data_IF_656752378380
#
_entry.id   IF_656752378380
#
_cell.length_a   1.000
_cell.length_b   1.000
_cell.length_c   1.000
_cell.angle_alpha   90.00
_cell.angle_beta   90.00
_cell.angle_gamma   90.00
#
_symmetry.space_group_name_H-M   'P 1'
#
loop_
_entity.id
_entity.type
_entity.pdbx_description
1 polymer ?
#
# COMPACT_ATOMS: atom_id res chain seq x y z
N UNK A 1 -23.10 -20.85 24.20
CA UNK A 1 -22.41 -20.72 25.91
C UNK A 1 -21.15 -21.15 25.89
N UNK A 2 -19.98 -21.46 25.20
CA UNK A 2 -18.78 -21.91 25.26
C UNK A 2 -18.07 -20.93 24.17
N UNK A 3 -18.80 -19.62 23.62
CA UNK A 3 -18.00 -18.37 23.19
C UNK A 3 -18.12 -17.46 24.27
N UNK A 4 -18.91 -17.53 25.48
CA UNK A 4 -19.01 -16.15 26.58
C UNK A 4 -17.93 -17.57 27.30
N UNK A 5 -17.55 -18.47 27.80
CA UNK A 5 -16.96 -18.74 28.70
C UNK A 5 -15.53 -18.20 28.57
N UNK A 6 -15.05 -18.36 26.72
CA UNK A 6 -14.16 -18.15 26.19
C UNK A 6 -14.01 -16.56 26.23
N UNK A 7 -14.97 -15.96 25.99
CA UNK A 7 -14.60 -14.71 26.12
C UNK A 7 -14.34 -13.62 27.10
N UNK A 8 -15.01 -15.18 28.39
CA UNK A 8 -14.72 -14.49 30.31
C UNK A 8 -13.34 -14.92 30.12
N UNK A 9 -12.98 -16.18 30.01
CA UNK A 9 -11.21 -16.51 30.67
C UNK A 9 -10.56 -15.72 29.44
N UNK A 10 -10.67 -15.57 28.48
CA UNK A 10 -9.65 -14.34 27.65
C UNK A 10 -9.49 -13.14 28.49
N UNK A 11 -10.83 -12.50 28.65
CA UNK A 11 -10.83 -11.00 29.49
C UNK A 11 -9.89 -11.51 30.81
N UNK A 12 -10.35 -12.52 31.33
CA UNK A 12 -9.38 -12.94 33.16
C UNK A 12 -8.14 -12.65 33.15
N UNK A 13 -7.79 -13.27 31.87
CA UNK A 13 -6.80 -13.35 31.53
C UNK A 13 -5.52 -12.46 31.00
N UNK A 14 -6.31 -11.22 30.14
CA UNK A 14 -6.08 -10.07 30.20
C UNK A 14 -5.80 -9.10 31.21
N UNK A 15 -6.76 -9.31 32.15
CA UNK A 15 -6.53 -8.65 33.12
C UNK A 15 -5.51 -8.62 33.92
N UNK A 16 -5.01 -10.36 33.99
CA UNK A 16 -4.06 -11.00 34.51
C UNK A 16 -2.45 -10.55 34.47
N UNK A 17 -2.29 -10.25 32.72
CA UNK A 17 -1.45 -10.14 32.45
C UNK A 17 -0.90 -8.64 32.74
N UNK A 18 -1.87 -7.99 32.53
CA UNK A 18 -2.39 -6.46 32.43
C UNK A 18 -1.73 -5.88 34.33
N UNK A 19 -2.09 -6.57 35.46
CA UNK A 19 -2.18 -6.29 36.05
C UNK A 19 -0.95 -6.80 36.65
N UNK A 20 -0.14 -8.04 36.24
CA UNK A 20 1.34 -8.58 36.21
C UNK A 20 2.73 -7.20 35.78
N UNK A 21 1.94 -6.60 34.88
CA UNK A 21 3.19 -5.15 34.04
C UNK A 21 3.12 -4.38 35.23
N UNK A 22 2.06 -4.26 35.55
CA UNK A 22 1.67 -2.60 36.83
C UNK A 22 2.21 -3.28 38.09
N UNK A 23 2.16 -4.29 38.38
CA UNK A 23 2.83 -4.62 39.52
C UNK A 23 4.36 -4.69 39.47
N UNK A 24 5.04 -5.45 38.46
CA UNK A 24 6.37 -5.13 38.07
C UNK A 24 6.87 -3.98 37.97
N UNK A 25 6.28 -2.96 37.05
CA UNK A 25 6.52 -1.67 37.32
C UNK A 25 6.44 -1.12 38.78
N UNK A 26 5.36 -1.25 39.78
CA UNK A 26 5.70 -0.64 41.43
C UNK A 26 6.97 -1.61 41.91
N UNK A 27 6.96 -2.92 41.63
CA UNK A 27 8.03 -3.34 42.11
C UNK A 27 9.18 -2.63 41.36
N UNK A 28 9.32 -2.58 40.99
CA UNK A 28 10.98 -1.56 40.45
C UNK A 28 10.86 -0.37 40.67
N UNK A 29 9.80 -0.08 40.90
CA UNK A 29 9.78 1.59 41.55
C UNK A 29 10.15 1.28 43.30
N UNK A 30 10.05 0.42 43.48
CA UNK A 30 10.39 0.31 44.92
C UNK A 30 11.25 -1.03 45.24
N UNK A 31 12.35 -1.29 44.42
CA UNK A 31 13.07 -2.09 44.11
C UNK A 31 13.94 -2.11 45.41
N UNK A 32 15.07 -1.10 45.45
CA UNK A 32 15.65 -0.76 46.18
C UNK A 32 15.52 -0.78 47.60
N UNK A 33 13.70 -0.47 48.02
CA UNK A 33 13.76 -0.24 49.68
C UNK A 33 13.25 -2.45 49.90
N UNK A 34 12.61 -3.13 48.61
CA UNK A 34 12.12 -4.24 49.15
C UNK A 34 13.29 -5.57 48.72
N UNK A 35 14.37 -4.93 48.37
CA UNK A 35 15.88 -5.94 48.18
C UNK A 35 17.14 -5.20 48.35
N UNK A 36 16.96 -4.20 49.07
CA UNK A 36 18.14 -3.17 49.05
C UNK A 36 19.31 -2.54 47.68
N UNK A 37 18.91 -3.22 46.71
CA UNK A 37 19.18 -2.49 45.62
C UNK A 37 18.50 -2.33 44.17
N UNK A 38 18.46 -1.93 43.54
CA UNK A 38 17.75 -0.82 42.32
C UNK A 38 17.72 -2.21 41.28
N UNK A 39 17.00 -2.88 41.08
CA UNK A 39 16.73 -4.03 39.97
C UNK A 39 16.21 -3.26 38.52
N UNK A 40 16.66 -3.70 37.63
CA UNK A 40 16.06 -3.23 36.26
C UNK A 40 14.48 -4.51 35.80
N UNK A 41 13.75 -4.06 35.27
CA UNK A 41 12.66 -4.05 34.77
C UNK A 41 11.87 -5.39 34.56
N UNK A 42 13.04 -5.97 33.39
CA UNK A 42 12.91 -7.34 33.59
C UNK A 42 13.11 -8.31 34.50
N UNK A 43 13.70 -8.41 35.07
CA UNK A 43 13.93 -8.78 36.36
C UNK A 43 12.72 -8.94 37.65
N UNK A 44 12.16 -7.41 37.79
CA UNK A 44 11.32 -7.56 38.49
C UNK A 44 10.11 -8.08 37.21
N UNK A 45 9.87 -7.78 36.20
CA UNK A 45 8.75 -8.92 35.57
C UNK A 45 9.27 -10.29 35.81
N UNK A 46 10.51 -10.74 35.86
CA UNK A 46 10.42 -12.01 36.20
C UNK A 46 9.63 -12.56 37.26
N UNK A 47 10.06 -11.71 38.19
CA UNK A 47 9.64 -12.42 39.92
C UNK A 47 8.66 -12.35 39.91
N UNK A 48 7.89 -11.13 39.29
CA UNK A 48 6.18 -11.17 39.52
C UNK A 48 5.43 -12.34 38.65
N UNK A 49 5.94 -12.77 37.24
CA UNK A 49 5.49 -13.73 36.55
C UNK A 49 5.62 -14.92 37.49
N UNK A 50 6.69 -15.75 37.96
CA UNK A 50 7.11 -16.49 38.77
C UNK A 50 6.11 -16.47 40.21
N UNK A 51 5.89 -15.19 40.82
CA UNK A 51 5.49 -14.91 42.41
C UNK A 51 3.69 -15.79 41.53
N UNK A 52 3.54 -15.38 40.36
CA UNK A 52 2.06 -15.38 39.79
C UNK A 52 1.40 -16.73 39.36
N UNK A 53 2.27 -18.03 39.53
CA UNK A 53 2.60 -19.47 39.00
C UNK A 53 2.84 -19.26 37.72
N UNK A 54 3.57 -18.90 36.97
CA UNK A 54 4.22 -18.95 35.41
C UNK A 54 5.16 -19.56 35.58
N UNK A 55 5.94 -20.44 35.16
CA UNK A 55 7.16 -21.10 34.68
C UNK A 55 8.34 -20.11 34.69
N UNK A 56 8.30 -19.28 33.67
CA UNK A 56 8.67 -18.16 32.94
C UNK A 56 7.93 -16.75 32.50
N UNK A 57 9.15 -15.86 32.53
CA UNK A 57 8.85 -14.86 31.96
C UNK A 57 8.25 -14.87 30.30
N UNK A 58 9.04 -15.74 29.80
CA UNK A 58 9.06 -16.30 28.48
C UNK A 58 7.19 -16.73 28.23
N UNK A 59 6.87 -17.42 29.45
CA UNK A 59 5.98 -18.55 29.33
C UNK A 59 4.44 -17.16 29.12
N UNK A 60 4.89 -15.77 29.86
CA UNK A 60 3.68 -14.70 30.09
C UNK A 60 3.57 -14.08 28.52
N UNK A 61 5.02 -14.19 28.20
CA UNK A 61 5.22 -12.96 27.03
C UNK A 61 4.49 -13.91 25.59
N UNK A 62 4.61 -15.17 25.65
CA UNK A 62 4.01 -16.07 24.56
C UNK A 62 2.62 -16.11 24.71
N UNK A 63 1.88 -16.39 26.19
CA UNK A 63 0.60 -15.91 26.32
C UNK A 63 0.03 -14.67 25.99
N UNK A 64 0.81 -13.66 26.11
CA UNK A 64 0.12 -12.65 26.16
C UNK A 64 0.21 -12.37 24.49
N UNK A 65 1.13 -12.73 23.77
CA UNK A 65 1.21 -13.06 22.59
C UNK A 65 -0.16 -13.78 21.33
N UNK A 66 -0.14 -14.97 22.32
CA UNK A 66 -1.32 -15.83 21.75
C UNK A 66 -2.90 -14.74 22.33
N UNK A 67 -2.80 -14.23 22.83
CA UNK A 67 -3.86 -13.29 22.85
C UNK A 67 -4.18 -11.85 22.84
N UNK A 68 -2.94 -11.27 22.08
CA UNK A 68 -2.71 -10.12 20.92
C UNK A 68 -2.75 -9.10 22.02
N UNK A 69 -1.60 -9.51 23.48
CA UNK A 69 -1.63 -8.23 24.27
C UNK A 69 0.20 -7.65 24.16
N UNK A 70 0.48 -8.02 22.86
CA UNK A 70 2.17 -7.32 22.33
C UNK A 70 1.44 -5.86 22.07
N UNK A 71 2.13 -5.25 22.63
CA UNK A 71 2.05 -3.74 22.64
C UNK A 71 2.57 -3.52 21.31
N UNK A 72 3.98 -4.00 21.26
CA UNK A 72 4.89 -3.77 19.96
C UNK A 72 4.52 -4.05 18.78
N UNK A 73 3.72 -5.54 18.18
CA UNK A 73 2.84 -5.43 17.71
C UNK A 73 1.78 -4.64 17.13
N UNK A 74 2.11 -4.07 15.20
CA UNK A 74 1.34 -3.79 14.88
C UNK A 74 -0.13 -4.13 15.14
N UNK A 75 -1.25 -2.68 15.36
CA UNK A 75 -2.91 -2.91 15.03
C UNK A 75 -3.33 -3.84 14.22
N UNK A 76 -2.37 -4.12 13.11
CA UNK A 76 -3.22 -4.73 12.10
C UNK A 76 -2.79 -6.83 12.20
N UNK A 77 -1.98 -7.00 13.50
CA UNK A 77 -1.57 -8.37 13.51
C UNK A 77 -2.85 -8.72 13.92
N UNK A 78 -3.00 -9.95 13.24
CA UNK A 78 -4.34 -10.92 12.97
C UNK A 78 -3.82 -11.71 14.49
N UNK A 79 -5.03 -11.81 15.36
CA UNK A 79 -4.72 -12.28 16.89
C UNK A 79 -5.89 -13.59 16.89
N UNK A 80 -6.74 -13.29 16.13
CA UNK A 80 -7.83 -14.14 16.07
C UNK A 80 -8.50 -14.39 14.63
N UNK A 81 -8.89 -15.65 14.28
CA UNK A 81 -9.67 -16.11 12.97
C UNK A 81 -10.75 -16.47 13.13
N UNK A 82 -11.79 -15.60 12.59
CA UNK A 82 -13.68 -16.09 11.88
C UNK A 82 -13.56 -17.82 11.50
N UNK A 83 -14.34 -18.36 11.30
CA UNK A 83 -14.20 -20.01 10.93
C UNK A 83 -14.51 -19.41 9.78
N UNK A 84 -14.85 -18.71 8.77
CA UNK A 84 -15.05 -18.19 7.40
C UNK A 84 -13.32 -17.87 6.95
N UNK A 85 -12.80 -16.79 7.68
CA UNK A 85 -11.09 -16.94 7.66
C UNK A 85 -10.45 -17.62 7.24
N UNK A 86 -10.55 -18.92 8.92
CA UNK A 86 -9.94 -19.90 8.69
C UNK A 86 -10.10 -21.06 7.26
N UNK A 87 -11.34 -21.21 7.34
CA UNK A 87 -11.79 -21.85 6.18
C UNK A 87 -11.19 -21.00 4.80
N UNK A 88 -11.39 -19.78 4.46
CA UNK A 88 -10.45 -19.74 3.25
C UNK A 88 -8.74 -19.70 3.35
N UNK A 89 -8.60 -19.78 4.95
CA UNK A 89 -6.74 -19.61 4.52
C UNK A 89 -6.47 -21.01 4.22
N UNK A 90 -7.30 -21.97 4.84
CA UNK A 90 -6.97 -23.72 4.70
C UNK A 90 -7.15 -23.60 3.33
N UNK A 91 -7.95 -23.29 2.36
CA UNK A 91 -8.12 -23.06 0.69
C UNK A 91 -7.09 -22.76 0.42
N UNK A 92 -6.00 -21.37 0.64
CA UNK A 92 -5.18 -20.96 0.46
C UNK A 92 -4.10 -21.73 0.38
N UNK A 93 -4.23 -22.55 1.25
CA UNK A 93 -2.69 -23.23 1.79
C UNK A 93 -2.66 -24.58 1.30
N UNK A 94 -3.65 -25.07 0.70
CA UNK A 94 -3.92 -26.50 -0.14
C UNK A 94 -3.76 -26.08 -1.08
N UNK A 95 -3.85 -24.72 -1.70
CA UNK A 95 -3.36 -24.14 -3.15
C UNK A 95 -2.44 -24.04 -3.32
N UNK A 96 -1.76 -23.81 -1.97
CA UNK A 96 -0.30 -23.24 -2.01
C UNK A 96 0.23 -22.02 -2.88
N UNK A 97 -0.67 -21.03 -2.42
CA UNK A 97 -1.02 -19.47 -2.66
C UNK A 97 -0.38 -18.68 -2.10
N UNK A 98 1.14 -18.19 -2.14
CA UNK A 98 1.57 -17.23 -1.75
C UNK A 98 1.92 -16.21 -2.12
N UNK A 99 2.08 -14.53 -1.73
CA UNK A 99 2.35 -13.69 -2.39
C UNK A 99 3.78 -13.94 -3.01
N UNK A 100 4.58 -13.98 -4.22
CA UNK A 100 5.68 -13.50 -4.94
C UNK A 100 6.42 -12.84 -5.15
N UNK A 101 7.71 -12.38 -5.22
CA UNK A 101 8.16 -11.37 -6.11
C UNK A 101 8.07 -11.78 -8.06
N UNK A 102 7.95 -12.69 -7.76
CA UNK A 102 7.69 -13.31 -9.60
C UNK A 102 6.71 -12.94 -10.30
N UNK A 103 5.36 -12.81 -9.53
CA UNK A 103 4.03 -12.40 -10.02
C UNK A 103 2.85 -12.27 -9.23
N UNK A 104 2.59 -11.39 -9.76
CA UNK A 104 0.83 -11.06 -9.07
C UNK A 104 -0.02 -12.20 -8.88
N UNK A 105 -0.77 -12.24 -7.76
CA UNK A 105 -1.57 -13.21 -7.70
C UNK A 105 -2.89 -12.72 -8.19
N UNK A 106 -3.57 -13.48 -9.74
CA UNK A 106 -4.81 -12.93 -10.13
C UNK A 106 -6.32 -13.99 -9.87
N UNK A 107 -7.01 -13.33 -9.19
CA UNK A 107 -8.29 -13.97 -8.21
C UNK A 107 -9.17 -13.46 -9.42
N UNK A 108 -9.30 -14.45 -10.53
CA UNK A 108 -10.24 -14.40 -11.82
C UNK A 108 -11.65 -14.92 -11.32
N UNK A 109 -12.74 -14.29 -12.26
CA UNK A 109 -13.81 -14.88 -11.67
C UNK A 109 -14.71 -13.98 -11.24
N UNK A 110 -15.83 -13.90 -10.57
CA UNK A 110 -16.84 -12.91 -10.15
C UNK A 110 -16.21 -12.29 -8.81
N UNK A 111 -16.36 -10.74 -8.98
CA UNK A 111 -15.33 -10.44 -8.02
C UNK A 111 -15.66 -10.36 -6.69
N UNK A 112 -17.01 -10.26 -6.55
CA UNK A 112 -17.32 -11.16 -5.24
C UNK A 112 -17.64 -12.12 -4.33
N UNK A 113 -17.18 -13.32 -4.91
CA UNK A 113 -16.40 -14.67 -5.04
C UNK A 113 -14.73 -14.58 -5.00
N UNK A 114 -13.93 -13.72 -5.81
CA UNK A 114 -12.65 -13.09 -5.83
C UNK A 114 -11.88 -12.65 -4.48
N UNK A 115 -12.55 -11.52 -3.86
CA UNK A 115 -12.40 -10.59 -3.52
C UNK A 115 -12.26 -10.84 -1.51
N UNK A 116 -12.58 -12.21 -1.33
CA UNK A 116 -12.61 -12.81 -0.03
C UNK A 116 -10.94 -13.37 0.15
N UNK A 117 -11.17 -14.48 -0.91
CA UNK A 117 -9.69 -14.59 -0.46
C UNK A 117 -8.31 -14.37 -0.90
N UNK A 118 -8.79 -12.87 -1.50
CA UNK A 118 -7.55 -11.96 -2.31
C UNK A 118 -7.77 -11.44 -0.64
N UNK A 119 -8.26 -10.56 0.28
CA UNK A 119 -8.31 -10.40 1.58
C UNK A 119 -7.92 -10.95 2.54
N UNK A 120 -8.00 -12.11 2.66
CA UNK A 120 -7.37 -13.05 3.64
C UNK A 120 -5.90 -13.11 3.11
N UNK A 121 -5.60 -13.43 2.29
CA UNK A 121 -3.91 -13.26 1.43
C UNK A 121 -3.42 -12.09 1.98
N UNK A 122 -4.11 -11.13 1.62
CA UNK A 122 -3.50 -9.53 1.97
C UNK A 122 -3.04 -9.31 3.61
N UNK A 123 -4.41 -9.37 4.13
CA UNK A 123 -4.32 -9.24 5.42
C UNK A 123 -3.19 -10.16 6.48
N UNK A 124 -3.07 -11.41 6.07
CA UNK A 124 -2.21 -12.55 6.55
C UNK A 124 -0.42 -12.10 6.38
N UNK A 125 -0.18 -12.23 4.75
CA UNK A 125 0.93 -11.24 4.52
C UNK A 125 1.37 -9.91 5.86
N UNK A 126 0.24 -9.03 5.71
CA UNK A 126 0.17 -8.08 6.37
C UNK A 126 1.26 -7.88 7.94
N UNK A 127 0.09 -9.19 8.59
CA UNK A 127 0.46 -9.16 9.82
C UNK A 127 1.51 -10.21 10.17
N UNK A 128 2.11 -11.22 8.99
CA UNK A 128 3.22 -11.91 8.85
C UNK A 128 4.46 -11.22 8.79
N UNK A 129 4.50 -10.11 7.78
CA UNK A 129 5.49 -9.06 7.72
C UNK A 129 6.05 -8.70 8.36
N UNK A 130 4.75 -8.02 9.55
CA UNK A 130 4.42 -6.62 9.99
C UNK A 130 5.06 -5.26 9.50
N UNK A 131 4.63 -5.18 8.08
CA UNK A 131 4.26 -4.24 7.28
C UNK A 131 3.22 -3.46 6.74
N UNK A 132 3.07 -2.29 6.97
CA UNK A 132 2.11 -1.60 6.71
C UNK A 132 1.53 -2.15 5.02
N UNK A 133 0.35 -2.38 4.91
CA UNK A 133 -0.14 -2.91 3.21
C UNK A 133 -1.00 -1.38 2.67
N UNK A 134 -1.48 -1.86 1.07
CA UNK A 134 -1.73 -0.99 0.17
C UNK A 134 -2.85 -1.29 -0.11
N UNK A 135 -4.21 -0.88 -0.01
CA UNK A 135 -5.63 -1.51 -0.72
C UNK A 135 -6.11 -0.40 -1.84
N UNK A 136 -5.79 -0.84 -3.32
CA UNK A 136 -5.82 0.03 -4.25
C UNK A 136 -7.16 -0.27 -4.75
N UNK A 137 -8.46 0.55 -4.71
CA UNK A 137 -9.67 0.14 -4.67
C UNK A 137 -10.14 1.32 -6.23
N UNK A 138 -10.16 0.54 -7.52
CA UNK A 138 -11.04 1.60 -8.47
C UNK A 138 -12.35 0.79 -8.22
N UNK A 139 -12.73 2.06 -8.38
CA UNK A 139 -14.41 2.25 -8.04
C UNK A 139 -15.56 3.91 -8.27
N UNK A 140 -16.41 3.12 -8.82
CA UNK A 140 -17.24 4.63 -8.95
C UNK A 140 -18.39 4.40 -7.63
N UNK A 141 -18.59 3.59 -6.39
CA UNK A 141 -19.16 3.97 -5.05
C UNK A 141 -19.03 5.26 -4.41
N UNK A 142 -19.49 5.90 -3.80
CA UNK A 142 -19.65 7.09 -3.27
C UNK A 142 -18.84 6.91 -1.58
N UNK A 143 -18.74 5.74 -1.50
CA UNK A 143 -17.92 5.35 -0.06
C UNK A 143 -17.28 3.90 0.14
N UNK A 144 -16.69 3.51 0.80
CA UNK A 144 -15.87 2.70 0.81
C UNK A 144 -17.18 1.56 1.39
N UNK A 145 -17.68 2.12 2.24
CA UNK A 145 -19.04 1.07 3.12
C UNK A 145 -19.59 0.41 1.79
N UNK A 146 -19.98 1.09 0.53
CA UNK A 146 -20.88 0.50 -0.49
C UNK A 146 -19.57 -0.54 -1.45
N UNK A 147 -18.96 -0.91 -1.06
CA UNK A 147 -18.21 -1.46 -1.67
C UNK A 147 -17.74 -3.19 -1.53
N UNK A 148 -17.60 -3.77 -2.31
CA UNK A 148 -16.96 -5.73 -1.98
C UNK A 148 -15.99 -5.56 -0.91
N UNK A 149 -15.19 -4.72 -0.93
CA UNK A 149 -14.38 -4.57 -0.01
C UNK A 149 -14.95 -4.77 1.62
N UNK A 150 -15.94 -3.52 1.82
CA UNK A 150 -16.14 -3.59 3.35
C UNK A 150 -17.46 -4.79 3.42
N UNK A 151 -18.25 -5.42 2.66
CA UNK A 151 -18.63 -6.49 2.77
C UNK A 151 -17.58 -7.82 3.15
N UNK A 152 -16.65 -7.67 2.21
CA UNK A 152 -15.30 -8.80 2.54
C UNK A 152 -15.07 -8.97 4.04
N UNK A 153 -14.43 -7.96 4.35
CA UNK A 153 -13.89 -7.41 5.70
C UNK A 153 -15.09 -7.59 6.79
N UNK A 154 -16.46 -7.60 6.71
CA UNK A 154 -17.20 -7.60 7.54
C UNK A 154 -17.49 -9.30 7.45
N UNK A 155 -17.17 -9.99 7.01
CA UNK A 155 -17.28 -11.47 6.56
C UNK A 155 -16.39 -11.78 7.21
N UNK A 156 -14.98 -11.43 6.84
CA UNK A 156 -13.62 -11.82 8.04
C UNK A 156 -13.64 -11.61 9.75
N UNK A 157 -14.34 -10.82 9.74
CA UNK A 157 -14.78 -10.17 11.33
C UNK A 157 -13.41 -9.44 11.46
N UNK A 158 -12.91 -9.04 10.49
CA UNK A 158 -11.95 -7.73 10.61
C UNK A 158 -12.03 -6.15 10.95
N UNK A 159 -13.05 -5.63 10.87
CA UNK A 159 -13.85 -4.72 10.47
C UNK A 159 -13.09 -2.90 11.74
N UNK A 160 -11.90 -3.82 13.04
CA UNK A 160 -11.51 -2.95 13.76
C UNK A 160 -10.14 -2.87 13.32
N UNK A 161 -9.72 -4.09 12.63
CA UNK A 161 -8.43 -3.88 11.78
C UNK A 161 -8.83 -2.88 10.32
N UNK A 162 -9.43 -2.68 9.97
CA UNK A 162 -10.16 -1.70 8.80
C UNK A 162 -10.56 -0.19 8.77
N UNK A 163 -11.08 -0.33 10.08
CA UNK A 163 -11.26 0.96 10.53
C UNK A 163 -9.64 2.01 11.24
N UNK A 164 -9.05 1.10 11.42
CA UNK A 164 -7.37 1.19 11.72
C UNK A 164 -6.73 2.07 10.39
N UNK A 165 -7.48 1.37 9.35
CA UNK A 165 -6.66 1.75 7.99
C UNK A 165 -6.53 3.62 7.43
N UNK A 166 -5.55 4.48 6.92
CA UNK A 166 -5.87 5.51 6.35
C UNK A 166 -6.44 5.48 5.22
N UNK A 167 -8.09 5.59 5.15
CA UNK A 167 -8.68 5.85 3.97
C UNK A 167 -8.09 7.12 3.13
N UNK A 168 -8.39 7.10 2.13
CA UNK A 168 -7.69 8.60 1.21
C UNK A 168 -8.88 8.14 0.31
N UNK A 169 -9.88 8.76 -0.10
CA UNK A 169 -10.22 9.11 -1.68
C UNK A 169 -9.95 10.22 -2.57
N UNK A 170 -9.23 9.76 -3.59
CA UNK A 170 -8.17 10.47 -4.32
C UNK A 170 -9.34 11.51 -5.66
N UNK A 171 -10.69 10.62 -5.44
CA UNK A 171 -11.31 11.33 -5.98
C UNK A 171 -12.08 12.85 -6.10
N UNK A 172 -11.69 12.91 -4.35
CA UNK A 172 -12.17 14.52 -3.97
C UNK A 172 -11.39 15.63 -4.95
N UNK A 173 -11.78 16.73 -4.53
CA UNK A 173 -11.19 18.18 -5.55
C UNK A 173 -10.06 18.86 -4.28
N UNK A 174 -10.52 18.44 -2.85
CA UNK A 174 -9.85 18.92 -1.84
C UNK A 174 -8.96 18.36 -0.97
N UNK A 175 -7.88 17.35 -1.20
CA UNK A 175 -7.49 15.95 -0.41
C UNK A 175 -6.77 16.65 1.06
N UNK A 176 -6.81 16.55 2.26
CA UNK A 176 -6.35 16.49 2.95
C UNK A 176 -4.29 16.17 4.12
N UNK A 177 -4.26 15.89 2.81
CA UNK A 177 -3.02 15.18 2.85
C UNK A 177 -1.88 15.65 1.45
N UNK A 178 -0.98 15.98 2.06
CA UNK A 178 0.70 16.19 1.68
C UNK A 178 0.96 14.71 0.76
N UNK A 179 1.11 14.96 -0.36
CA UNK A 179 1.55 13.73 -1.52
C UNK A 179 3.07 14.06 -2.09
N UNK A 180 3.67 13.73 -1.90
CA UNK A 180 5.12 13.84 -2.58
C UNK A 180 6.19 12.93 -2.69
N UNK A 181 6.35 12.50 -3.73
CA UNK A 181 7.13 11.18 -4.31
C UNK A 181 8.38 11.53 -5.02
N UNK A 182 9.39 10.82 -5.13
CA UNK A 182 10.79 11.02 -6.09
C UNK A 182 10.12 11.33 -7.68
N UNK A 183 11.11 12.47 -8.23
CA UNK A 183 10.45 13.27 -9.74
C UNK A 183 10.54 12.27 -10.43
N UNK A 184 11.15 10.66 -10.43
CA UNK A 184 10.59 9.25 -11.80
C UNK A 184 9.44 9.15 -11.60
N UNK A 185 8.68 8.41 -9.92
CA UNK A 185 7.73 7.98 -10.02
C UNK A 185 6.34 9.08 -10.09
N UNK A 186 6.67 10.85 -10.17
CA UNK A 186 5.70 11.30 -11.01
C UNK A 186 5.47 11.33 -12.09
N UNK A 187 6.77 11.69 -12.99
CA UNK A 187 6.45 11.47 -14.23
C UNK A 187 5.91 9.81 -15.16
N UNK A 188 6.25 8.85 -14.44
CA UNK A 188 5.75 7.59 -14.58
C UNK A 188 4.40 7.59 -14.65
N UNK A 189 3.85 7.87 -12.92
CA UNK A 189 2.07 8.12 -12.70
C UNK A 189 1.34 9.00 -14.05
N UNK A 190 2.27 10.05 -14.06
CA UNK A 190 1.86 11.43 -14.86
C UNK A 190 2.04 10.41 -16.68
N UNK A 191 2.81 9.52 -16.80
CA UNK A 191 2.80 9.28 -18.19
C UNK A 191 1.86 7.79 -18.30
N UNK A 192 1.38 6.89 -17.42
CA UNK A 192 1.07 5.96 -17.41
C UNK A 192 -0.40 5.74 -17.75
N UNK A 193 -0.84 7.48 -17.25
CA UNK A 193 -2.38 7.67 -17.51
C UNK A 193 -3.21 7.72 -18.89
N UNK A 194 -1.82 8.06 -19.87
CA UNK A 194 -2.04 8.76 -21.37
C UNK A 194 -2.48 7.66 -22.28
N UNK A 195 -3.03 8.11 -23.11
CA UNK A 195 -2.98 7.22 -24.31
C UNK A 195 -1.77 6.60 -24.82
N UNK A 196 -1.96 5.23 -25.05
CA UNK A 196 -0.40 4.53 -25.49
C UNK A 196 0.71 5.57 -26.26
N UNK A 197 0.05 5.72 -27.36
CA UNK A 197 0.40 6.32 -29.08
C UNK A 197 1.12 7.94 -28.11
N UNK A 198 0.61 9.18 -27.34
CA UNK A 198 0.97 9.48 -26.60
C UNK A 198 2.42 9.08 -25.91
N UNK A 199 2.31 8.13 -25.10
CA UNK A 199 3.43 7.41 -23.90
C UNK A 199 4.84 7.32 -24.96
N UNK A 200 4.47 6.40 -26.20
CA UNK A 200 5.65 6.18 -26.82
C UNK A 200 6.20 7.03 -27.77
N UNK A 201 5.28 8.49 -27.69
CA UNK A 201 5.95 9.68 -28.33
C UNK A 201 6.70 10.28 -26.95
N UNK A 202 6.51 10.35 -25.68
CA UNK A 202 6.83 11.10 -24.79
C UNK A 202 8.47 10.39 -25.05
N UNK A 203 8.33 8.75 -24.47
CA UNK A 203 9.26 8.09 -24.61
C UNK A 203 10.35 8.39 -25.35
N UNK A 204 10.11 8.49 -26.67
CA UNK A 204 10.81 8.34 -27.76
C UNK A 204 11.60 10.22 -27.88
N UNK A 205 10.68 10.88 -27.52
CA UNK A 205 11.11 12.30 -27.87
C UNK A 205 11.97 12.55 -26.49
N UNK A 206 12.05 11.53 -25.33
CA UNK A 206 13.05 12.16 -24.16
C UNK A 206 12.21 12.99 -23.32
N UNK A 207 11.02 13.49 -23.77
CA UNK A 207 10.50 14.21 -22.64
C UNK A 207 10.26 14.06 -21.53
N UNK A 208 10.21 12.70 -20.47
CA UNK A 208 9.82 12.16 -19.95
C UNK A 208 11.25 12.16 -18.83
N UNK A 209 12.64 11.98 -19.33
CA UNK A 209 13.68 12.44 -18.83
C UNK A 209 14.18 13.72 -18.95
N UNK A 210 13.61 14.52 -19.11
CA UNK A 210 13.22 16.07 -19.58
C UNK A 210 12.48 16.33 -18.06
N UNK A 211 11.38 16.00 -18.21
CA UNK A 211 10.16 16.08 -17.08
C UNK A 211 11.16 15.89 -15.60
N UNK A 212 11.58 14.41 -15.58
CA UNK A 212 11.98 14.42 -14.65
C UNK A 212 13.44 15.21 -13.98
N UNK A 213 14.36 15.20 -14.76
CA UNK A 213 15.64 16.08 -14.22
C UNK A 213 15.27 17.70 -14.10
N UNK A 214 14.38 18.11 -14.72
CA UNK A 214 13.84 19.56 -14.95
C UNK A 214 13.15 19.72 -13.14
N UNK A 215 12.24 19.10 -12.89
CA UNK A 215 11.45 19.16 -11.97
C UNK A 215 12.17 18.19 -10.46
N UNK A 216 13.15 17.61 -10.73
CA UNK A 216 14.13 17.02 -9.44
C UNK A 216 15.22 18.47 -9.51
N UNK A 217 15.71 19.28 -10.40
CA UNK A 217 16.59 20.23 -10.25
C UNK A 217 15.49 21.86 -9.95
N UNK A 218 14.40 21.91 -9.97
CA UNK A 218 13.49 23.36 -9.73
C UNK A 218 13.32 23.00 -8.31
N UNK A 219 12.80 21.22 -7.72
CA UNK A 219 13.06 21.14 -6.13
C UNK A 219 14.33 21.09 -5.42
N UNK A 220 15.09 21.04 -5.88
CA UNK A 220 16.69 21.57 -5.43
C UNK A 220 16.63 22.71 -5.21
N UNK A 221 16.96 23.38 -6.45
CA UNK A 221 17.23 24.70 -6.35
C UNK A 221 16.47 25.79 -5.20
N UNK A 222 14.83 24.89 -4.38
CA UNK A 222 14.22 25.62 -3.63
C UNK A 222 14.59 25.02 -2.57
N UNK A 223 15.60 24.42 -2.54
CA UNK A 223 15.93 23.39 -1.18
C UNK A 223 14.63 22.39 -0.30
N UNK A 224 14.43 21.87 -1.22
CA UNK A 224 12.82 21.18 -1.16
C UNK A 224 13.13 19.66 -0.93
N UNK A 225 14.28 19.02 -1.98
CA UNK A 225 15.25 17.98 -1.31
C UNK A 225 15.78 17.77 -0.45
N UNK A 226 15.27 17.05 0.79
CA UNK A 226 16.27 16.83 1.63
C UNK A 226 17.09 15.48 1.33
N UNK A 227 18.19 15.30 1.86
CA UNK A 227 19.29 14.62 1.49
C UNK A 227 19.05 13.08 2.11
N UNK A 228 17.84 12.33 2.10
CA UNK A 228 17.61 11.17 2.40
C UNK A 228 18.01 9.92 1.68
N UNK A 229 18.66 9.18 1.77
CA UNK A 229 20.22 8.36 1.01
C UNK A 229 18.88 7.40 0.26
N UNK A 230 17.27 7.13 0.45
CA UNK A 230 16.63 5.70 0.30
C UNK A 230 15.22 6.67 -0.40
N UNK A 231 15.25 7.93 -0.44
CA UNK A 231 13.46 8.10 -0.75
C UNK A 231 13.96 9.75 -0.90
N UNK A 232 14.13 10.55 -2.62
CA UNK A 232 14.26 12.03 -2.51
C UNK A 232 12.58 12.47 -2.74
N UNK A 233 12.04 12.66 -2.11
CA UNK A 233 10.79 13.20 -2.31
C UNK A 233 10.68 14.47 -2.89
N UNK A 234 10.14 15.27 -4.16
CA UNK A 234 9.79 16.25 -4.49
C UNK A 234 8.62 16.42 -4.22
N UNK A 235 7.79 18.20 -4.11
CA UNK A 235 6.39 18.21 -4.69
C UNK A 235 5.87 18.38 -5.43
N UNK A 236 4.42 18.08 -6.04
CA UNK A 236 3.85 18.00 -7.06
C UNK A 236 4.20 19.75 -8.12
N UNK A 237 4.26 20.54 -6.91
CA UNK A 237 4.59 21.79 -7.52
C UNK A 237 5.49 22.18 -8.27
N UNK A 238 6.96 21.72 -8.30
CA UNK A 238 7.87 21.62 -8.97
C UNK A 238 7.98 20.08 -10.19
N UNK A 239 6.74 19.76 -10.32
CA UNK A 239 6.99 18.58 -11.45
C UNK A 239 5.73 19.95 -12.45
N UNK A 240 4.79 20.36 -11.83
CA UNK A 240 3.89 21.42 -12.40
C UNK A 240 5.04 22.58 -13.19
N UNK A 241 5.52 23.14 -12.63
CA UNK A 241 6.62 24.02 -12.98
C UNK A 241 7.47 23.99 -14.14
N UNK A 242 7.73 22.59 -14.09
CA UNK A 242 8.54 22.10 -14.58
C UNK A 242 8.12 21.58 -16.50
N UNK A 243 6.73 20.68 -16.03
CA UNK A 243 5.93 20.46 -17.39
C UNK A 243 5.65 21.92 -18.00
N UNK A 244 5.20 22.84 -17.28
CA UNK A 244 5.03 24.21 -17.86
C UNK A 244 5.87 25.13 -18.96
N UNK A 245 7.44 25.25 -18.15
CA UNK A 245 8.56 25.57 -18.97
C UNK A 245 8.80 24.34 -19.93
N UNK A 246 8.92 23.41 -19.94
CA UNK A 246 9.26 22.17 -20.86
C UNK A 246 8.33 22.28 -22.15
N UNK A 247 6.80 22.31 -21.73
CA UNK A 247 5.61 22.20 -22.71
C UNK A 247 6.20 23.72 -23.94
N UNK A 248 6.81 24.40 -23.44
CA UNK A 248 6.81 25.99 -24.00
C UNK A 248 8.14 25.61 -24.75
N UNK A 249 9.28 24.84 -24.95
CA UNK A 249 10.03 24.11 -25.94
C UNK A 249 11.27 25.06 -26.40
N UNK A 250 11.49 26.83 -26.14
CA UNK A 250 12.17 27.48 -26.21
C UNK A 250 13.40 27.27 -25.39
N UNK A 251 14.06 27.13 -24.81
CA UNK A 251 14.87 26.88 -23.65
C UNK A 251 15.18 25.65 -22.34
N UNK A 252 15.79 25.07 -22.16
CA UNK A 252 16.13 24.30 -20.50
C UNK A 252 15.48 25.72 -19.64
N UNK A 253 15.27 25.26 -18.75
CA UNK A 253 14.83 26.12 -17.22
C UNK A 253 15.60 26.64 -16.77
N UNK A 254 15.67 27.90 -16.00
CA UNK A 254 17.19 28.55 -15.86
C UNK A 254 17.12 28.31 -14.63
N UNK A 255 16.80 26.64 -13.78
CA UNK A 255 17.21 26.58 -12.40
C UNK A 255 17.79 25.23 -12.32
N UNK A 256 18.36 24.80 -14.31
CA UNK A 256 18.96 23.75 -14.24
C UNK A 256 20.09 23.41 -13.97
N UNK A 257 21.28 23.21 -13.17
CA UNK A 257 23.08 23.19 -12.57
C UNK A 257 23.33 22.86 -13.64
N UNK A 258 24.76 23.18 -13.38
CA UNK A 258 26.04 22.62 -14.42
C UNK A 258 26.00 21.29 -14.79
N UNK A 259 25.75 20.18 -13.48
CA UNK A 259 25.73 18.92 -13.22
C UNK A 259 24.37 18.55 -14.17
N UNK A 260 23.22 18.78 -14.09
CA UNK A 260 22.41 18.75 -14.56
C UNK A 260 22.15 18.40 -16.11
N UNK A 261 22.99 19.71 -16.36
CA UNK A 261 23.37 20.03 -18.06
C UNK A 261 24.32 19.07 -18.84
N UNK A 262 24.60 18.18 -18.25
CA UNK A 262 25.72 17.36 -18.43
C UNK A 262 24.01 16.16 -19.13
N UNK A 263 23.29 15.64 -18.41
CA UNK A 263 22.40 14.94 -18.71
C UNK A 263 21.12 15.67 -19.57
N UNK A 264 20.80 16.85 -19.68
CA UNK A 264 20.10 17.41 -20.58
C UNK A 264 21.06 17.44 -22.01
N UNK A 265 22.30 17.56 -21.64
CA UNK A 265 23.04 17.64 -23.00
C UNK A 265 23.08 16.10 -23.72
N UNK A 266 22.99 15.18 -23.34
CA UNK A 266 22.35 14.06 -23.82
C UNK A 266 20.92 13.85 -24.19
N UNK A 267 20.04 14.35 -23.73
CA UNK A 267 18.61 14.98 -24.26
C UNK A 267 18.61 15.82 -25.87
N UNK A 268 19.36 16.73 -25.57
CA UNK A 268 19.11 17.95 -26.82
C UNK A 268 19.71 18.93 -26.21
N UNK A 269 20.27 19.85 -27.12
CA UNK A 269 20.45 21.63 -26.68
C UNK A 269 19.49 22.18 -26.44
N UNK A 270 17.73 22.08 -26.88
CA UNK A 270 16.52 22.05 -26.20
C UNK A 270 15.72 21.36 -25.60
N UNK A 271 14.70 21.16 -24.72
CA UNK A 271 13.60 20.49 -24.73
C UNK A 271 13.37 19.91 -25.58
N UNK A 272 12.75 18.63 -25.85
CA UNK A 272 11.99 17.85 -26.74
C UNK A 272 10.32 18.84 -26.72
N UNK A 273 10.37 19.45 -28.24
CA UNK A 273 9.32 19.75 -28.57
C UNK A 273 8.04 18.74 -28.60
N UNK A 274 6.86 19.15 -27.68
CA UNK A 274 5.75 18.67 -28.20
C UNK A 274 4.67 18.88 -29.01
N UNK A 275 3.79 18.45 -30.19
CA UNK A 275 2.95 18.90 -30.99
C UNK A 275 1.60 19.23 -30.11
N UNK A 276 0.99 20.40 -30.90
CA UNK A 276 -0.05 20.74 -29.89
C UNK A 276 -0.79 20.47 -29.03
N UNK A 277 -1.41 19.34 -29.92
CA UNK A 277 -2.51 18.30 -29.17
C UNK A 277 -2.48 17.51 -28.28
N UNK A 278 -0.97 16.89 -28.35
CA UNK A 278 0.13 16.28 -27.08
C UNK A 278 0.39 17.12 -25.86
N UNK A 279 0.99 18.51 -26.04
CA UNK A 279 0.73 19.59 -25.27
C UNK A 279 -0.20 19.62 -24.30
N UNK A 280 -1.54 19.58 -24.84
CA UNK A 280 -2.59 20.20 -24.30
C UNK A 280 -3.24 19.25 -23.77
N UNK A 281 -3.17 17.84 -23.57
CA UNK A 281 -3.66 16.92 -22.88
C UNK A 281 -3.01 16.63 -21.78
N UNK A 282 -1.43 16.87 -22.00
CA UNK A 282 -0.75 16.76 -21.19
C UNK A 282 -0.93 18.04 -19.90
N UNK A 283 -1.04 18.99 -20.17
CA UNK A 283 -0.95 20.21 -19.68
C UNK A 283 -2.42 20.12 -18.69
N UNK A 284 -3.59 19.78 -19.40
CA UNK A 284 -4.30 19.83 -18.64
C UNK A 284 -4.56 19.10 -17.81
N UNK A 285 -3.89 17.47 -18.40
CA UNK A 285 -3.98 16.39 -16.80
C UNK A 285 -3.26 17.31 -15.59
N UNK A 286 -2.14 17.81 -15.51
CA UNK A 286 -1.40 18.76 -14.95
C UNK A 286 -2.19 19.64 -14.02
N UNK A 287 -2.94 20.58 -14.97
CA UNK A 287 -4.29 21.60 -14.06
C UNK A 287 -5.19 21.22 -13.44
N UNK A 288 -5.34 19.63 -14.02
CA UNK A 288 -6.64 19.11 -12.82
C UNK A 288 -5.94 18.22 -12.06
N UNK A 289 -4.37 17.91 -11.59
CA UNK A 289 -4.11 17.48 -10.74
C UNK A 289 -3.74 18.66 -9.59
N UNK A 290 -3.52 19.43 -10.26
CA UNK A 290 -3.11 21.09 -8.95
C UNK A 290 -4.41 21.02 -8.59
N UNK A 291 -5.45 21.47 -9.45
CA UNK A 291 -6.86 21.61 -8.68
C UNK A 291 -7.22 20.70 -7.83
N UNK A 292 -6.68 19.41 -7.10
CA UNK A 292 -7.16 18.56 -6.39
C UNK A 292 -6.41 18.98 -5.07
N UNK A 293 -5.59 20.31 -4.93
CA UNK A 293 -5.03 20.52 -3.27
C UNK A 293 -4.49 20.03 -2.45
N UNK A 294 -3.52 18.47 -2.75
CA UNK A 294 -3.04 17.99 -2.10
C UNK A 294 -1.47 18.39 -1.58
N UNK A 295 -1.51 19.89 -1.21
CA UNK A 295 -0.28 20.55 -0.77
C UNK A 295 0.02 20.32 0.66
N UNK A 296 -1.44 19.85 1.45
CA UNK A 296 -1.37 20.38 2.52
C UNK A 296 -2.52 19.59 3.61
N UNK A 297 -1.36 19.04 4.40
CA UNK A 297 -1.81 17.99 5.83
C UNK A 297 -1.07 17.23 5.79
N UNK A 298 -1.43 15.69 6.18
CA UNK A 298 -1.26 14.75 7.13
C UNK A 298 0.10 14.36 6.13
N UNK A 299 1.34 14.19 6.01
CA UNK A 299 2.65 13.69 4.70
C UNK A 299 2.30 12.07 4.75
N UNK A 300 1.56 11.94 3.72
CA UNK A 300 1.35 9.96 3.47
C UNK A 300 2.39 9.89 2.87
N UNK A 301 3.65 10.13 2.69
CA UNK A 301 5.03 9.80 2.53
C UNK A 301 5.63 9.09 3.67
N UNK A 302 4.98 10.40 4.81
CA UNK A 302 5.50 9.43 6.45
C UNK A 302 4.67 8.63 6.92
N UNK A 303 3.40 8.88 6.81
CA UNK A 303 2.93 8.20 7.77
C UNK A 303 2.68 6.85 7.04
N UNK A 304 2.50 6.40 5.58
CA UNK A 304 2.87 5.52 5.08
C UNK A 304 4.11 4.10 5.63
N UNK A 305 4.66 4.70 6.31
CA UNK A 305 5.76 3.98 6.91
C UNK A 305 5.29 2.97 8.18
N UNK A 306 4.44 3.62 8.71
CA UNK A 306 3.52 2.89 10.16
C UNK A 306 2.40 2.96 10.29
N UNK A 307 1.41 3.36 8.51
CA UNK A 307 -0.08 2.19 8.80
C UNK A 307 -0.27 2.34 7.60
N UNK A 308 -0.88 1.40 7.58
CA UNK A 308 -1.93 0.44 5.88
C UNK A 308 -2.86 1.33 5.30
N UNK A 309 -2.99 1.77 4.21
CA UNK A 309 -4.07 2.24 3.35
C UNK A 309 -5.13 1.92 2.69
N UNK A 310 -6.22 2.82 2.61
CA UNK A 310 -6.88 1.92 1.89
C UNK A 310 -7.61 3.32 0.72
N UNK A 311 -7.04 3.23 -0.71
CA UNK A 311 -7.44 4.52 -1.40
C UNK A 311 -8.44 4.34 -2.74
N UNK A 312 -9.15 5.23 -2.58
CA UNK A 312 -10.41 5.04 -4.04
C UNK A 312 -9.51 6.05 -5.08
N UNK A 313 -9.82 5.48 -5.85
CA UNK A 313 -10.00 5.66 -7.37
C UNK A 313 -10.67 5.84 -8.76
N UNK A 314 -10.54 6.68 -9.26
CA UNK A 314 -11.50 6.27 -10.63
C UNK A 314 -10.77 6.01 -11.77
N UNK A 315 -11.32 5.11 -12.53
CA UNK A 315 -10.54 5.22 -14.03
C UNK A 315 -10.81 6.19 -14.78
N UNK A 316 -12.42 7.04 -14.89
CA UNK A 316 -12.49 7.87 -15.56
C UNK A 316 -11.96 9.02 -15.28
N UNK A 317 -11.18 8.96 -14.06
CA UNK A 317 -10.22 10.68 -13.18
C UNK A 317 -9.28 10.40 -13.49
N UNK A 318 -8.52 10.67 -14.91
CA UNK A 318 -7.19 10.43 -14.94
C UNK A 318 -6.10 11.19 -13.56
N UNK A 319 -6.83 12.52 -12.95
CA UNK A 319 -6.01 12.33 -12.17
C UNK A 319 -5.83 11.70 -10.59
N UNK A 320 -7.08 11.26 -10.57
CA UNK A 320 -6.85 10.27 -9.31
C UNK A 320 -6.44 9.05 -9.69
N UNK A 321 -6.45 8.47 -10.78
CA UNK A 321 -5.15 7.66 -10.92
C UNK A 321 -4.13 8.05 -10.63
N UNK A 322 -3.36 8.83 -11.34
CA UNK A 322 -2.12 9.44 -10.80
C UNK A 322 -1.34 9.39 -9.70
N UNK A 323 -2.58 9.86 -8.76
CA UNK A 323 -2.48 9.90 -7.14
C UNK A 323 -2.35 8.74 -6.69
N UNK A 324 -3.22 7.49 -7.67
CA UNK A 324 -3.29 6.03 -7.03
C UNK A 324 -1.88 5.66 -6.86
N UNK A 325 -1.31 6.12 -8.21
CA UNK A 325 0.00 5.58 -8.96
C UNK A 325 1.54 6.38 -7.83
N UNK A 326 1.03 7.92 -7.47
CA UNK A 326 1.78 8.48 -6.28
C UNK A 326 2.01 7.90 -5.34
N UNK A 327 0.68 7.25 -4.65
CA UNK A 327 0.84 6.12 -3.02
C UNK A 327 0.88 4.72 -3.39
N UNK A 328 0.85 4.63 -4.32
CA UNK A 328 1.40 3.16 -4.89
C UNK A 328 2.78 2.99 -4.74
N UNK A 329 3.71 4.68 -5.10
CA UNK A 329 5.16 4.72 -5.07
C UNK A 329 5.97 4.09 -3.56
N UNK A 330 4.84 4.62 -2.52
CA UNK A 330 5.69 4.34 -1.12
C UNK A 330 5.29 2.89 -0.87
N UNK A 331 4.49 2.26 -1.32
CA UNK A 331 4.44 0.41 -0.84
C UNK A 331 5.25 -0.23 -1.68
N UNK A 332 5.66 0.40 -2.92
CA UNK A 332 6.39 -0.73 -4.14
C UNK A 332 7.81 0.00 -4.25
N UNK A 333 8.25 0.88 -4.31
CA UNK A 333 9.70 1.46 -4.56
C UNK A 333 10.46 1.88 -3.66
N UNK A 334 10.05 2.37 -2.49
CA UNK A 334 10.70 3.02 -1.34
C UNK A 334 11.43 1.81 -0.34
N UNK A 335 10.73 0.85 -0.77
CA UNK A 335 10.98 -0.33 -0.09
C UNK A 335 12.39 -1.44 -0.78
N UNK A 336 13.30 -1.84 0.06
CA UNK A 336 14.02 -2.70 -0.41
C UNK A 336 12.98 -3.89 -0.82
N UNK A 337 13.74 -4.74 -1.96
CA UNK A 337 13.37 -6.19 -2.41
C UNK A 337 12.60 -6.76 -1.17
N UNK A 338 13.18 -7.39 -0.21
CA UNK A 338 12.89 -8.14 0.59
C UNK A 338 11.72 -7.49 2.06
N UNK A 339 11.77 -5.99 1.48
CA UNK A 339 10.76 -5.86 2.64
C UNK A 339 9.69 -5.05 1.71
N UNK A 340 9.50 -5.49 0.65
CA UNK A 340 7.94 -5.14 0.26
C UNK A 340 6.61 -5.82 0.66
N UNK A 341 5.85 -4.25 0.95
CA UNK A 341 4.29 -4.35 1.34
C UNK A 341 3.87 -5.03 1.23
N UNK A 342 2.74 -5.83 1.21
CA UNK A 342 1.27 -6.76 0.07
C UNK A 342 1.12 -5.33 -0.09
N UNK A 343 0.48 -5.71 -1.40
CA UNK A 343 -0.41 -4.62 -2.03
C UNK A 343 -1.57 -5.17 -2.70
N UNK A 344 -3.15 -5.10 -2.25
CA UNK A 344 -4.26 -5.60 -3.15
C UNK A 344 -4.92 -4.57 -3.63
N UNK A 345 -5.07 -4.58 -5.41
CA UNK A 345 -5.89 -4.20 -6.18
C UNK A 345 -7.26 -4.70 -6.19
N UNK A 346 -8.34 -3.99 -6.16
CA UNK A 346 -9.58 -4.49 -6.33
C UNK A 346 -10.19 -3.88 -7.42
N UNK A 347 -10.77 -3.74 -8.50
CA UNK A 347 -12.22 -3.19 -9.16
C UNK A 347 -13.38 -3.45 -9.10
N UNK A 348 -13.84 -2.73 -8.65
CA UNK A 348 -15.62 -3.30 -8.93
C UNK A 348 -16.26 -2.78 -9.89
N UNK A 349 -15.89 -2.39 -10.64
CA UNK A 349 -16.10 -1.98 -12.53
C UNK A 349 -16.68 -3.02 -13.41
N UNK A 350 -17.88 -2.91 -14.05
CA UNK A 350 -18.55 -3.63 -14.57
C UNK A 350 -16.92 -4.60 -15.71
N UNK A 351 -16.49 -3.50 -16.38
CA UNK A 351 -15.66 -3.77 -17.68
C UNK A 351 -14.37 -4.07 -16.69
N UNK A 352 -13.21 -5.44 -17.01
CA UNK A 352 -11.89 -5.49 -16.45
C UNK A 352 -10.83 -4.54 -16.73
N UNK A 353 -10.32 -3.86 -15.72
CA UNK A 353 -9.67 -2.74 -15.93
C UNK A 353 -8.19 -3.27 -14.79
N UNK A 354 -6.72 -2.90 -15.12
CA UNK A 354 -5.58 -3.02 -14.50
C UNK A 354 -4.95 -1.57 -14.72
N UNK A 355 -4.45 -0.43 -13.83
CA UNK A 355 -3.73 0.50 -14.25
C UNK A 355 -2.47 0.06 -14.16
N UNK A 356 -1.55 0.95 -15.47
CA UNK A 356 -0.11 0.52 -15.33
C UNK A 356 0.71 0.97 -13.85
N UNK A 357 0.22 1.61 -13.27
CA UNK A 357 0.99 1.30 -12.14
C UNK A 357 1.31 0.45 -11.28
N UNK A 358 0.40 -0.82 -11.64
CA UNK A 358 0.61 -2.02 -11.67
C UNK A 358 1.35 -2.87 -11.90
N UNK A 359 2.87 -3.05 -11.21
CA UNK A 359 4.19 -3.33 -11.69
C UNK A 359 4.05 -4.43 -11.42
N UNK A 360 5.50 -5.38 -12.04
CA UNK A 360 5.87 -6.90 -11.90
C UNK A 360 6.75 -6.79 -10.43
N UNK A 361 5.86 -8.12 -9.50
CA UNK A 361 6.70 -8.14 -8.57
C UNK A 361 6.64 -7.41 -7.69
N UNK A 362 5.47 -6.99 -6.86
CA UNK A 362 5.42 -5.77 -5.80
C UNK A 362 4.64 -6.58 -5.21
N UNK A 363 4.66 -7.49 -5.12
CA UNK A 363 3.85 -8.74 -3.75
C UNK A 363 2.29 -7.89 -3.88
N UNK A 364 1.96 -8.35 -5.45
CA UNK A 364 0.47 -7.65 -5.07
C UNK A 364 -0.76 -8.63 -5.37
N UNK A 365 -1.68 -8.59 -5.21
CA UNK A 365 -2.86 -9.44 -5.20
C UNK A 365 -3.49 -8.32 -6.19
N UNK A 366 -4.47 -9.07 -7.61
CA UNK A 366 -5.20 -8.23 -8.41
C UNK A 366 -6.82 -8.98 -8.09
N UNK A 367 -7.88 -8.32 -8.08
CA UNK A 367 -9.50 -9.16 -7.75
C UNK A 367 -9.51 -7.92 -8.85
N UNK A 368 -10.10 -8.09 -10.51
CA UNK A 368 -10.79 -7.39 -11.43
C UNK A 368 -11.94 -7.81 -12.46
N UNK A 369 -11.92 -8.52 -11.87
CA UNK A 369 -13.26 -9.45 -12.47
C UNK A 369 -12.99 -10.27 -13.76
N UNK A 370 -11.88 -10.13 -13.99
CA UNK A 370 -11.13 -10.93 -15.69
C UNK A 370 -11.26 -12.49 -15.30
N UNK A 371 -12.40 -12.97 -16.47
CA UNK A 371 -12.81 -14.43 -16.63
C UNK A 371 -11.26 -14.98 -16.96
N UNK A 372 -10.56 -14.74 -17.97
CA UNK A 372 -8.87 -14.87 -18.34
C UNK A 372 -7.87 -14.03 -18.46
N UNK A 373 -6.82 -14.33 -17.90
CA UNK A 373 -6.10 -13.48 -18.21
C UNK A 373 -6.06 -13.35 -19.68
N UNK A 374 -5.85 -11.71 -19.91
CA UNK A 374 -5.89 -11.32 -21.54
C UNK A 374 -4.61 -11.48 -21.60
N UNK A 375 -4.14 -11.39 -23.38
CA UNK A 375 -2.88 -12.05 -23.61
C UNK A 375 -2.71 -10.52 -24.93
N UNK A 376 -2.14 -9.32 -24.70
CA UNK A 376 -2.67 -8.24 -25.89
C UNK A 376 -1.42 -7.27 -25.05
N UNK A 377 -1.98 -6.56 -25.70
CA UNK A 377 -1.90 -4.71 -25.25
C UNK A 377 -3.32 -3.50 -25.61
N UNK A 378 -4.26 -4.48 -25.20
CA UNK A 378 -5.80 -3.65 -24.86
C UNK A 378 -6.22 -3.48 -23.61
N UNK A 379 -7.19 -3.22 -23.17
CA UNK A 379 -7.58 -2.49 -21.77
C UNK A 379 -7.56 -3.83 -20.66
N UNK A 380 -6.95 -3.62 -19.24
CA UNK A 380 -6.53 -4.56 -18.79
C UNK A 380 -5.76 -5.54 -18.89
N UNK A 381 -4.51 -5.45 -19.80
CA UNK A 381 -3.60 -5.76 -19.91
C UNK A 381 -2.17 -5.26 -19.25
N UNK A 382 -1.98 -5.62 -18.35
CA UNK A 382 -0.52 -4.90 -18.42
C UNK A 382 0.99 -6.31 -18.07
N UNK A 383 1.97 -5.78 -17.57
CA UNK A 383 3.28 -6.71 -18.21
C UNK A 383 2.67 -7.54 -16.93
N UNK A 384 2.35 -7.20 -16.07
CA UNK A 384 2.48 -8.09 -14.80
C UNK A 384 1.69 -9.52 -14.85
N UNK A 385 0.76 -9.57 -15.79
CA UNK A 385 -0.21 -10.60 -16.37
C UNK A 385 0.13 -11.43 -16.64
N UNK A 386 1.56 -11.66 -17.87
CA UNK A 386 1.98 -12.45 -18.30
C UNK A 386 2.51 -13.66 -17.52
N UNK A 387 2.95 -13.30 -16.47
CA UNK A 387 3.77 -14.76 -15.74
C UNK A 387 2.63 -14.84 -14.06
N UNK A 388 1.50 -14.16 -14.13
CA UNK A 388 0.39 -14.04 -13.07
C UNK A 388 0.30 -15.47 -12.80
N UNK A 389 -0.14 -15.70 -11.37
CA UNK A 389 -0.96 -17.06 -10.84
C UNK A 389 -2.28 -16.64 -10.85
N UNK A 390 -2.69 -17.01 -11.68
CA UNK A 390 -3.98 -17.31 -12.10
C UNK A 390 -4.96 -18.23 -11.10
N UNK A 391 -5.59 -17.60 -10.40
CA UNK A 391 -6.98 -18.18 -9.54
C UNK A 391 -8.19 -17.98 -9.57
N UNK A 392 -8.83 -18.76 -9.51
CA UNK A 392 -10.24 -18.52 -10.06
C UNK A 392 -11.29 -18.67 -8.67
N UNK A 393 -12.11 -17.63 -8.72
CA UNK A 393 -12.91 -17.76 -7.50
C UNK A 393 -14.41 -18.02 -7.97
N UNK A 394 -14.77 -18.94 -7.29
CA UNK A 394 -16.33 -19.04 -7.57
C UNK A 394 -17.47 -19.44 -6.34
N UNK A 395 -18.83 -19.43 -6.56
CA UNK A 395 -19.58 -19.91 -5.56
C UNK A 395 -19.00 -21.04 -4.49
N UNK A 396 -18.68 -22.11 -5.01
CA UNK A 396 -18.66 -23.47 -4.58
C UNK A 396 -16.77 -23.50 -4.10
N UNK A 397 -16.00 -22.02 -4.06
CA UNK A 397 -14.73 -22.09 -3.38
C UNK A 397 -13.45 -21.65 -4.53
N UNK A 398 -12.48 -22.29 -4.64
CA UNK A 398 -11.19 -22.23 -5.33
C UNK A 398 -11.24 -22.67 -5.82
N UNK A 399 -10.30 -22.61 -7.29
CA UNK A 399 -10.30 -23.35 -8.33
C UNK A 399 -8.78 -22.65 -8.91
N UNK A 400 -7.53 -23.48 -8.97
CA UNK A 400 -5.84 -23.31 -8.95
C UNK A 400 -5.51 -24.25 -9.98
N UNK A 401 -4.56 -24.39 -10.80
CA UNK A 401 -3.99 -25.50 -12.02
C UNK A 401 -4.63 -27.16 -11.50
N UNK A 402 -6.20 -26.53 -11.71
CA UNK A 402 -6.67 -27.99 -12.17
C UNK A 402 -7.28 -28.56 -10.33
N UNK A 403 -6.69 -27.68 -9.50
CA UNK A 403 -6.80 -28.28 -8.27
C UNK A 403 -8.28 -27.14 -7.95
N UNK A 404 -9.46 -28.46 -7.46
CA UNK A 404 -10.46 -27.09 -6.95
C UNK A 404 -10.54 -27.49 -4.93
N UNK A 405 -10.93 -26.61 -3.75
CA UNK A 405 -11.07 -26.47 -2.97
C UNK A 405 -12.20 -26.15 -2.45
N UNK A 406 -13.16 -26.06 -2.30
CA UNK A 406 -14.48 -25.66 -1.28
C UNK A 406 -13.77 -24.44 0.16
N UNK A 407 -14.35 -23.18 -0.32
CA UNK A 407 -14.71 -22.29 0.97
C UNK A 407 -15.91 -23.15 1.96
N UNK A 408 -15.92 -23.69 2.24
CA UNK A 408 -17.22 -24.65 3.47
C UNK A 408 -18.64 -22.96 4.36
#
# INVERSE_FOLDING_TARGET
MAISLIRSLTASVVRNVSALKRDAKRLQKHSQLVFGTEYPLKVCQHAVAVSRGFRSLADVENLAHRLGLDKEAPFWTIVGRSDTHQDVLNALYRLNLEYTENAPVVFTGEQIHSVLPALVLFFEQMSLKKLPGLLLLETEAPSIQDTFIFDGVKKLGLEEVFEGFRSLDLRDQNLPVSLSTEARWWVKAITDVLPKDLQTLLQQSGWEAGLEVSAYENAKSRNQVRSSKDFEAIPFYSVQEAAFQLASGKSWPLWISEDAARQTSAIGACPPELHKGSKDIVLDLIKALDSRNFGLGVSSEHESRWRPYVVLFSRNDPASEVLAGVVHSYFSWRQRRDERSPMLYVSDGATPYAPRLLGFGDHTAVVNGLDVIPAGDGPGEFFGYKNALKVVGTPNGLQYMGKRVPLV
#
